data_IF_047754684811
#
_entry.id   IF_047754684811
#
_cell.length_a   1.000
_cell.length_b   1.000
_cell.length_c   1.000
_cell.angle_alpha   90.00
_cell.angle_beta   90.00
_cell.angle_gamma   90.00
#
_symmetry.space_group_name_H-M   'P 1'
#
loop_
_entity.id
_entity.type
_entity.pdbx_description
1 polymer ?
#
# COMPACT_ATOMS: atom_id res chain seq x y z
N UNK A 1 4.64 -5.64 -4.28
CA UNK A 1 4.52 -4.20 -4.19
C UNK A 1 2.94 -3.69 -4.09
N UNK A 2 2.84 -3.02 -3.17
CA UNK A 2 1.47 -1.96 -2.97
C UNK A 2 1.28 -0.47 -4.37
N UNK A 3 0.44 -0.56 -4.69
CA UNK A 3 0.37 0.16 -5.51
C UNK A 3 -1.12 0.99 -5.13
N UNK A 4 -1.01 2.28 -4.95
CA UNK A 4 -2.02 3.16 -4.52
C UNK A 4 -2.12 4.59 -5.62
N UNK A 5 -3.30 4.14 -6.17
CA UNK A 5 -3.59 5.19 -7.56
C UNK A 5 -5.04 5.31 -6.56
N UNK A 6 -5.54 7.02 -6.51
CA UNK A 6 -6.49 7.53 -5.68
C UNK A 6 -7.80 6.90 -6.14
N UNK A 7 -8.08 5.43 -5.62
CA UNK A 7 -9.50 4.90 -5.98
C UNK A 7 -9.41 3.60 -5.89
N UNK A 8 -7.99 2.80 -6.23
CA UNK A 8 -8.11 1.74 -6.05
C UNK A 8 -6.96 0.82 -5.60
N UNK A 9 -7.10 0.62 -4.33
CA UNK A 9 -5.76 0.30 -3.40
C UNK A 9 -5.89 -1.51 -3.68
N UNK A 10 -4.82 -1.66 -4.96
CA UNK A 10 -4.60 -3.33 -5.76
C UNK A 10 -3.51 -3.82 -4.44
N UNK A 11 -3.89 -4.48 -3.66
CA UNK A 11 -2.76 -5.14 -2.70
C UNK A 11 -2.97 -6.67 -2.88
N UNK A 12 -1.80 -7.38 -2.96
CA UNK A 12 -1.52 -8.54 -2.90
C UNK A 12 -2.47 -9.63 -2.30
N UNK A 13 -3.92 -10.49 -2.74
CA UNK A 13 -4.75 -11.19 -1.36
C UNK A 13 -3.80 -11.46 -0.46
N UNK A 14 -2.27 -12.04 -0.55
CA UNK A 14 -1.97 -12.72 0.33
C UNK A 14 -1.24 -11.73 1.47
N UNK A 15 -1.45 -10.42 1.44
CA UNK A 15 -1.17 -9.51 2.34
C UNK A 15 -1.93 -8.84 2.97
N UNK A 16 -3.31 -9.45 2.35
CA UNK A 16 -4.94 -8.44 2.88
C UNK A 16 -4.98 -8.94 4.50
N UNK A 17 -4.71 -9.71 4.80
CA UNK A 17 -4.61 -10.18 6.47
C UNK A 17 -3.68 -9.78 7.29
N UNK A 18 -2.68 -9.44 6.88
CA UNK A 18 -1.40 -8.91 7.56
C UNK A 18 -0.71 -7.50 7.35
N UNK A 19 -2.06 -6.54 6.94
CA UNK A 19 -1.52 -5.31 6.95
C UNK A 19 -2.64 -4.46 6.68
N UNK A 20 -3.25 -2.99 7.36
CA UNK A 20 -4.53 -2.57 6.87
C UNK A 20 -3.41 -1.42 6.42
N UNK A 21 -3.90 -0.75 5.11
CA UNK A 21 -3.71 0.08 4.40
C UNK A 21 -4.49 1.25 3.94
N UNK A 22 -4.38 2.40 5.04
CA UNK A 22 -5.12 3.70 4.59
C UNK A 22 -4.57 4.94 3.59
N UNK A 23 -5.22 5.68 2.99
CA UNK A 23 -4.87 6.85 2.42
C UNK A 23 -5.44 8.27 2.59
N UNK A 24 -4.95 8.86 3.47
CA UNK A 24 -5.52 10.38 3.48
C UNK A 24 -5.05 10.84 1.92
N UNK A 25 -6.02 11.45 1.14
CA UNK A 25 -6.01 11.85 -0.17
C UNK A 25 -6.10 13.34 -0.12
N UNK A 26 -5.65 14.43 0.89
CA UNK A 26 -6.25 15.61 1.56
C UNK A 26 -4.91 15.99 1.85
N UNK A 27 -4.16 14.60 2.85
CA UNK A 27 -2.68 15.16 3.47
C UNK A 27 -1.75 14.30 2.16
N UNK A 28 -2.05 13.60 1.06
CA UNK A 28 -1.18 12.57 0.34
C UNK A 28 -0.27 12.04 1.67
N UNK A 29 -1.29 11.19 2.12
CA UNK A 29 -0.12 10.48 3.89
C UNK A 29 -0.61 8.81 3.09
N UNK A 30 -0.11 8.18 3.52
CA UNK A 30 -0.15 6.57 3.50
C UNK A 30 0.28 5.59 4.73
N UNK A 31 -0.71 5.71 5.15
CA UNK A 31 -0.39 4.71 6.61
C UNK A 31 -0.61 3.69 6.17
N UNK A 32 0.71 2.52 6.92
CA UNK A 32 0.95 1.23 6.26
C UNK A 32 1.14 0.70 7.92
N UNK A 33 -0.36 -0.18 7.94
CA UNK A 33 -0.36 -0.86 9.60
C UNK A 33 -0.06 -2.43 9.58
N UNK A 34 0.88 -2.63 10.41
CA UNK A 34 1.09 -4.07 10.18
C UNK A 34 -0.05 -4.73 11.52
N UNK A 35 -0.45 -5.87 10.95
CA UNK A 35 -1.25 -6.76 12.03
C UNK A 35 -1.15 -7.94 11.82
N UNK A 36 -0.96 -8.69 13.12
CA UNK A 36 -0.44 -10.04 13.36
C UNK A 36 0.95 -10.21 12.03
N UNK A 37 1.98 -9.58 12.42
CA UNK A 37 2.72 -9.96 11.31
C UNK A 37 3.88 -11.35 12.36
N UNK A 38 4.44 -12.45 11.18
CA UNK A 38 5.40 -13.20 11.70
C UNK A 38 6.60 -13.11 10.99
N UNK A 39 7.77 -13.71 11.93
CA UNK A 39 9.22 -13.36 11.48
C UNK A 39 9.05 -13.58 9.95
N UNK A 40 8.30 -14.38 9.29
CA UNK A 40 8.43 -14.55 8.34
C UNK A 40 7.80 -14.06 6.93
N UNK A 41 7.56 -12.64 7.50
CA UNK A 41 6.56 -11.32 7.07
C UNK A 41 7.32 -10.67 6.80
N UNK A 42 8.74 -10.67 7.37
CA UNK A 42 10.28 -9.60 7.45
C UNK A 42 10.58 -9.14 6.06
N UNK A 43 10.64 -8.00 5.30
CA UNK A 43 11.40 -7.83 4.29
C UNK A 43 11.07 -6.09 4.26
N UNK A 44 11.67 -5.41 3.20
CA UNK A 44 12.11 -4.59 3.13
C UNK A 44 11.04 -3.61 2.32
N UNK A 45 10.14 -2.90 2.38
CA UNK A 45 8.72 -2.43 2.17
C UNK A 45 9.15 -1.03 1.66
N UNK A 46 8.94 -0.81 0.42
CA UNK A 46 9.01 0.76 -0.16
C UNK A 46 7.85 1.35 -0.63
N UNK A 47 7.67 2.50 0.08
CA UNK A 47 6.36 3.06 -0.27
C UNK A 47 7.07 3.67 -1.94
N UNK A 48 6.07 3.55 -2.76
CA UNK A 48 5.80 3.89 -4.48
C UNK A 48 4.83 4.50 -4.61
N UNK A 49 5.25 6.24 -5.14
CA UNK A 49 3.70 6.72 -5.70
C UNK A 49 4.24 6.74 -7.24
N UNK A 50 2.76 6.47 -8.10
CA UNK A 50 2.51 5.89 -9.38
C UNK A 50 2.03 7.14 -9.96
N UNK A 51 2.56 7.93 -10.19
CA UNK A 51 2.20 9.38 -11.02
C UNK A 51 1.82 8.63 -12.62
N UNK A 52 0.08 8.50 -12.43
CA UNK A 52 -0.90 8.37 -13.64
C UNK A 52 -0.29 9.83 -13.94
N UNK A 53 0.77 9.89 -14.80
CA UNK A 53 0.38 10.67 -16.21
C UNK A 53 -0.48 9.83 -16.98
N UNK A 54 -1.59 10.62 -17.27
CA UNK A 54 -2.80 10.63 -18.23
C UNK A 54 -1.46 10.37 -19.48
N UNK A 55 -1.52 9.23 -19.99
CA UNK A 55 -0.58 9.45 -21.47
C UNK A 55 -2.49 9.17 -22.26
N UNK A 56 -1.82 10.45 -22.56
CA UNK A 56 -3.26 10.49 -23.54
C UNK A 56 -4.15 9.80 -24.10
#
# INVERSE_FOLDING_TARGET
>A
QIHCPAGDSRHKESLKNKFNIDLDSSSKTVNLIGQNMQPEDSAVYYCARERLEQRF
#
